data_IF_957134601787
#
_entry.id   IF_957134601787
#
_cell.length_a   1.000
_cell.length_b   1.000
_cell.length_c   1.000
_cell.angle_alpha   90.00
_cell.angle_beta   90.00
_cell.angle_gamma   90.00
#
_symmetry.space_group_name_H-M   'P 1'
#
loop_
_entity.id
_entity.type
_entity.pdbx_description
1 polymer ?
#
# COMPACT_ATOMS: atom_id res chain seq x y z
N UNK A 1 20.10 10.70 0.82
CA UNK A 1 20.03 11.47 1.94
C UNK A 1 21.55 11.68 2.55
N UNK A 2 21.69 12.83 2.84
CA UNK A 2 23.27 12.96 3.49
C UNK A 2 23.61 12.51 4.44
N UNK A 3 24.75 11.24 4.64
CA UNK A 3 24.82 10.52 5.94
C UNK A 3 25.30 11.36 7.00
N UNK A 4 25.70 12.85 6.61
CA UNK A 4 25.97 14.24 7.93
C UNK A 4 24.79 14.08 8.55
N UNK A 5 23.70 14.15 8.33
CA UNK A 5 22.13 14.94 8.87
C UNK A 5 21.93 13.47 9.59
N UNK A 6 22.33 12.51 9.81
CA UNK A 6 21.92 11.07 10.98
C UNK A 6 21.66 11.47 12.43
N UNK A 7 22.65 12.74 12.48
CA UNK A 7 22.86 12.56 13.86
C UNK A 7 22.35 13.83 14.79
N UNK A 8 21.51 14.83 14.11
CA UNK A 8 20.70 15.85 14.15
C UNK A 8 19.67 15.73 14.95
N UNK A 9 18.77 16.13 15.71
CA UNK A 9 17.70 16.04 16.28
C UNK A 9 16.48 16.18 15.31
N UNK A 10 16.46 16.21 13.72
CA UNK A 10 15.59 16.60 12.95
C UNK A 10 14.05 15.76 12.84
N UNK A 11 13.11 15.93 12.23
CA UNK A 11 11.89 15.68 12.65
C UNK A 11 12.05 13.84 11.92
N UNK A 12 12.94 13.60 11.17
CA UNK A 12 13.03 12.10 10.18
C UNK A 12 13.73 11.17 11.47
N UNK A 13 13.59 11.58 12.25
CA UNK A 13 14.26 10.42 13.88
C UNK A 13 13.72 10.15 14.17
N UNK A 14 12.24 10.92 14.28
CA UNK A 14 10.79 9.99 14.87
C UNK A 14 10.31 9.26 13.71
N UNK A 15 9.78 9.64 12.53
CA UNK A 15 9.65 8.34 11.25
C UNK A 15 10.48 7.25 11.78
N UNK A 16 12.11 7.44 11.73
CA UNK A 16 13.01 6.22 11.54
C UNK A 16 12.32 5.80 13.05
N UNK A 17 12.09 5.91 13.97
CA UNK A 17 11.35 5.06 15.43
C UNK A 17 10.26 4.87 15.00
N UNK A 18 9.27 5.44 14.71
CA UNK A 18 8.10 4.91 14.02
C UNK A 18 8.19 3.51 13.11
N UNK A 19 9.01 3.56 12.27
CA UNK A 19 9.53 2.53 11.10
C UNK A 19 9.88 1.27 11.97
N UNK A 20 10.99 1.55 12.71
CA UNK A 20 11.48 0.62 13.35
C UNK A 20 10.47 0.12 14.32
N UNK A 21 9.94 0.69 15.39
CA UNK A 21 8.68 -0.38 15.78
C UNK A 21 7.34 -1.01 14.80
N UNK A 22 7.11 -0.14 13.81
CA UNK A 22 6.09 -0.98 12.91
C UNK A 22 6.69 -2.55 12.33
N UNK A 23 8.08 -2.50 11.98
CA UNK A 23 8.77 -3.25 11.73
C UNK A 23 8.97 -4.83 12.56
N UNK A 24 9.30 -3.97 14.15
CA UNK A 24 9.58 -5.27 14.92
C UNK A 24 7.46 -5.70 15.48
N UNK A 25 7.04 -5.26 15.31
CA UNK A 25 5.56 -6.09 15.34
C UNK A 25 5.11 -6.65 14.45
N UNK A 26 5.17 -6.33 12.93
CA UNK A 26 5.79 -7.12 12.46
C UNK A 26 6.32 -8.36 11.72
N UNK A 27 7.47 -8.40 12.71
CA UNK A 27 8.68 -9.52 12.61
C UNK A 27 7.73 -10.45 13.55
N UNK A 28 7.59 -9.80 14.89
CA UNK A 28 6.36 -10.80 16.28
C UNK A 28 5.13 -11.03 15.77
N UNK A 29 4.61 -10.86 14.35
CA UNK A 29 3.79 -11.38 13.93
C UNK A 29 4.10 -12.61 12.86
N UNK A 30 5.09 -12.26 12.27
CA UNK A 30 5.76 -13.50 11.31
C UNK A 30 6.27 -14.80 12.04
N UNK A 31 6.97 -14.67 13.42
CA UNK A 31 6.89 -15.29 14.48
C UNK A 31 6.01 -16.16 14.79
N UNK A 32 4.84 -15.45 15.22
CA UNK A 32 3.70 -16.12 15.47
C UNK A 32 2.82 -16.47 14.43
N UNK A 33 2.96 -16.56 13.15
CA UNK A 33 3.07 -17.49 12.22
C UNK A 33 3.07 -18.56 11.96
N UNK A 34 4.58 -18.36 12.25
CA UNK A 34 5.51 -19.95 12.06
C UNK A 34 5.02 -20.44 13.06
N UNK A 35 4.53 -19.84 14.35
CA UNK A 35 3.87 -20.98 15.57
C UNK A 35 2.76 -21.93 14.55
N UNK A 36 2.15 -21.84 14.19
CA UNK A 36 0.83 -22.39 14.30
C UNK A 36 0.62 -22.86 12.18
N UNK A 37 1.84 -22.80 11.62
CA UNK A 37 2.17 -22.45 10.54
C UNK A 37 1.79 -23.85 10.18
N UNK A 38 1.18 -24.38 9.07
CA UNK A 38 0.59 -25.73 7.89
C UNK A 38 1.27 -25.51 6.86
N UNK A 39 2.21 -26.48 6.50
CA UNK A 39 2.37 -26.56 5.33
C UNK A 39 1.05 -26.44 4.45
N UNK A 40 1.03 -26.07 3.02
CA UNK A 40 0.18 -26.12 1.95
C UNK A 40 -0.95 -25.89 2.65
N UNK A 41 -1.78 -25.71 3.70
CA UNK A 41 -2.76 -24.76 4.33
C UNK A 41 -2.45 -23.76 4.68
N UNK A 42 -2.63 -22.44 3.62
CA UNK A 42 -1.97 -21.14 3.89
C UNK A 42 -3.65 -20.22 4.55
N UNK A 43 -3.72 -19.55 5.65
CA UNK A 43 -4.86 -18.99 5.81
C UNK A 43 -4.66 -17.43 5.35
N UNK A 44 -3.66 -16.73 5.10
CA UNK A 44 -3.41 -15.64 4.53
C UNK A 44 -1.88 -15.10 3.93
N UNK A 45 -1.39 -14.01 3.67
CA UNK A 45 -0.33 -13.62 2.54
C UNK A 45 0.82 -14.25 3.03
N UNK A 46 0.55 -14.24 4.43
CA UNK A 46 2.23 -14.47 5.16
C UNK A 46 2.83 -16.09 5.29
N UNK A 47 1.42 -16.86 5.26
CA UNK A 47 1.45 -18.26 5.56
C UNK A 47 1.85 -18.52 3.75
N UNK A 48 1.31 -17.88 2.78
CA UNK A 48 1.57 -18.24 1.54
C UNK A 48 2.63 -18.19 1.11
N UNK A 49 3.71 -16.74 1.51
CA UNK A 49 4.81 -16.99 1.38
C UNK A 49 5.92 -17.69 2.47
N UNK A 50 5.89 -18.13 3.27
CA UNK A 50 6.45 -19.04 4.04
C UNK A 50 5.99 -20.63 2.81
N UNK A 51 5.17 -21.08 2.38
CA UNK A 51 5.05 -22.05 1.94
C UNK A 51 5.59 -22.14 0.28
N UNK A 52 5.78 -20.67 0.21
CA UNK A 52 6.20 -20.71 -1.11
C UNK A 52 8.10 -20.38 -1.14
N UNK A 53 8.69 -19.98 0.22
CA UNK A 53 9.94 -20.21 0.34
C UNK A 53 10.26 -21.60 0.89
N UNK A 54 9.55 -22.15 1.89
CA UNK A 54 9.72 -23.73 1.65
C UNK A 54 9.73 -24.29 0.52
N UNK A 55 9.14 -24.74 -0.40
CA UNK A 55 9.33 -24.73 -1.52
C UNK A 55 10.67 -24.40 -2.58
N UNK A 56 10.75 -23.60 -2.31
CA UNK A 56 12.02 -23.09 -3.04
C UNK A 56 13.88 -23.06 -2.30
N UNK A 57 14.26 -24.01 -0.99
CA UNK A 57 14.80 -23.82 -0.14
C UNK A 57 16.23 -23.11 -0.33
N UNK A 58 17.29 -23.87 -1.01
CA UNK A 58 18.58 -22.57 -1.07
C UNK A 58 19.17 -22.71 -2.80
N UNK A 59 17.82 -22.20 -3.52
CA UNK A 59 17.90 -22.41 -4.66
C UNK A 59 18.63 -20.76 -5.13
N UNK A 60 18.85 -20.01 -4.20
CA UNK A 60 19.79 -18.71 -4.65
C UNK A 60 18.14 -17.54 -4.79
N UNK A 61 17.28 -17.96 -4.15
CA UNK A 61 15.72 -17.28 -3.94
C UNK A 61 16.02 -15.94 -3.55
N UNK A 62 14.95 -14.80 -3.83
CA UNK A 62 15.11 -13.94 -3.03
C UNK A 62 14.26 -13.88 -2.12
N UNK A 63 13.18 -14.90 -2.05
CA UNK A 63 12.46 -15.14 -0.96
C UNK A 63 13.15 -15.69 0.41
N UNK A 64 12.87 -14.31 1.27
CA UNK A 64 13.47 -14.54 2.74
C UNK A 64 12.62 -13.37 3.74
N UNK A 65 12.69 -13.80 5.01
CA UNK A 65 12.08 -13.63 6.33
C UNK A 65 11.85 -11.72 5.90
N UNK A 66 13.09 -10.99 5.53
CA UNK A 66 13.04 -9.94 5.52
C UNK A 66 12.44 -9.49 4.71
N UNK A 67 12.76 -9.82 3.29
CA UNK A 67 12.11 -9.48 2.26
C UNK A 67 10.43 -9.64 2.62
N UNK A 68 9.89 -10.75 3.26
CA UNK A 68 8.27 -10.52 3.63
C UNK A 68 8.02 -9.46 4.83
N UNK A 69 8.86 -9.00 5.98
CA UNK A 69 8.74 -7.97 6.59
C UNK A 69 8.50 -6.73 5.75
N UNK A 70 9.58 -6.44 5.02
CA UNK A 70 9.47 -5.56 4.19
C UNK A 70 7.86 -5.01 3.34
N UNK A 71 7.74 -6.60 2.42
CA UNK A 71 6.49 -6.52 2.10
C UNK A 71 5.24 -6.37 2.96
N UNK A 72 5.00 -6.95 4.41
CA UNK A 72 4.28 -6.72 4.80
C UNK A 72 3.70 -5.22 5.22
N UNK A 73 4.91 -4.57 5.11
CA UNK A 73 5.33 -3.40 5.48
C UNK A 73 4.76 -1.90 4.78
N UNK A 74 4.98 -2.59 3.40
CA UNK A 74 4.37 -1.77 2.21
C UNK A 74 3.15 -1.61 1.81
N UNK A 75 2.62 -2.88 2.03
CA UNK A 75 1.40 -3.31 2.46
C UNK A 75 0.49 -2.66 3.01
N UNK A 76 0.86 -2.54 4.55
CA UNK A 76 0.08 -1.58 5.39
C UNK A 76 0.66 -0.76 4.66
N UNK A 77 1.23 0.22 5.06
CA UNK A 77 1.63 1.55 4.29
C UNK A 77 1.03 1.93 3.15
N UNK A 78 0.32 1.02 1.94
CA UNK A 78 -0.07 1.72 0.88
C UNK A 78 -1.61 1.41 1.19
N UNK A 79 -1.74 0.57 2.26
CA UNK A 79 -3.28 0.13 1.54
C UNK A 79 -3.81 1.16 2.82
N UNK A 80 -3.64 1.48 4.19
CA UNK A 80 -3.49 2.25 5.11
C UNK A 80 -4.25 3.62 4.77
N UNK A 81 -2.72 4.15 4.44
CA UNK A 81 -3.23 5.98 4.72
C UNK A 81 -3.95 6.35 3.72
N UNK A 82 -3.71 5.78 2.22
CA UNK A 82 -4.08 6.34 1.13
C UNK A 82 -5.52 5.81 1.39
N UNK A 83 -6.22 4.95 1.65
CA UNK A 83 -7.77 4.40 1.48
C UNK A 83 -8.28 5.62 2.96
N UNK A 84 -7.42 5.67 3.63
CA UNK A 84 -7.88 6.39 4.86
C UNK A 84 -8.62 7.74 4.62
N UNK A 85 -7.39 8.50 3.86
CA UNK A 85 -7.14 9.73 3.06
C UNK A 85 -8.49 10.15 2.08
N UNK A 86 -8.67 8.89 1.18
CA UNK A 86 -9.59 8.87 0.61
C UNK A 86 -10.71 8.97 1.08
N UNK A 87 -11.33 8.19 1.85
CA UNK A 87 -12.02 8.40 2.67
C UNK A 87 -13.14 9.61 3.03
N UNK A 88 -11.79 9.94 4.28
CA UNK A 88 -11.63 10.98 4.46
C UNK A 88 -12.42 12.41 3.91
N UNK A 89 -11.69 12.44 2.60
CA UNK A 89 -12.20 13.46 1.72
C UNK A 89 -13.66 13.55 0.80
N UNK A 90 -13.95 11.68 0.97
CA UNK A 90 -15.02 11.19 -0.30
C UNK A 90 -15.80 12.29 1.07
N UNK A 91 -15.83 11.89 2.47
CA UNK A 91 -17.14 12.23 3.70
C UNK A 91 -17.14 13.94 3.31
N UNK A 92 -16.06 14.55 3.23
CA UNK A 92 -15.79 16.08 3.23
C UNK A 92 -16.84 16.43 2.27
N UNK A 93 -16.31 15.61 0.86
CA UNK A 93 -17.21 16.34 -0.11
C UNK A 93 -18.92 15.69 -0.19
N UNK A 94 -19.13 14.50 0.73
CA UNK A 94 -20.25 14.20 0.80
C UNK A 94 -21.64 15.57 1.36
N UNK A 95 -20.42 15.91 2.64
CA UNK A 95 -20.68 16.53 3.71
C UNK A 95 -21.20 17.99 3.24
N UNK A 96 -20.11 18.51 2.49
CA UNK A 96 -20.36 19.58 1.70
C UNK A 96 -21.83 20.19 0.26
N UNK A 97 -21.87 18.90 -0.26
CA UNK A 97 -22.28 18.56 -1.27
C UNK A 97 -24.07 17.98 -0.52
N UNK A 98 -25.03 18.21 -0.07
CA UNK A 98 -26.25 17.32 1.14
C UNK A 98 -26.87 17.05 -0.42
N UNK A 99 -26.72 17.71 -1.87
CA UNK A 99 -27.81 17.45 -2.83
C UNK A 99 -26.90 15.83 -3.64
N UNK A 100 -25.58 15.95 -3.36
CA UNK A 100 -25.36 14.69 -3.87
C UNK A 100 -25.25 13.38 -2.92
N UNK A 101 -24.84 14.02 -1.72
CA UNK A 101 -25.56 12.88 -0.57
C UNK A 101 -26.76 12.40 -0.65
N UNK A 102 -27.62 12.94 -0.74
CA UNK A 102 -29.14 12.67 -0.99
C UNK A 102 -29.60 11.34 -1.77
N UNK A 103 -28.80 11.80 -2.95
CA UNK A 103 -28.17 11.21 -4.67
C UNK A 103 -28.34 9.82 -4.36
N UNK A 104 -26.77 9.95 -3.83
CA UNK A 104 -26.09 8.56 -3.37
C UNK A 104 -27.19 7.66 -2.27
N UNK A 105 -27.38 8.22 -1.21
CA UNK A 105 -28.51 7.56 0.15
C UNK A 105 -29.56 6.46 -1.26
N UNK A 106 -30.41 7.76 -2.22
CA UNK A 106 -31.32 7.53 -2.64
C UNK A 106 -30.96 6.04 -4.13
N UNK A 107 -29.83 6.20 -4.26
CA UNK A 107 -29.46 5.07 -5.22
C UNK A 107 -29.05 3.55 -4.39
N UNK A 108 -28.84 3.77 -3.27
CA UNK A 108 -28.19 2.79 -2.48
C UNK A 108 -29.98 2.21 -1.43
N UNK A 109 -30.75 2.93 -1.57
CA UNK A 109 -32.11 2.72 -0.99
C UNK A 109 -32.84 2.07 -1.91
N UNK A 110 -32.95 2.38 -3.36
CA UNK A 110 -33.41 1.51 -4.40
C UNK A 110 -32.48 0.24 -4.76
N UNK A 111 -31.52 0.32 -5.05
CA UNK A 111 -30.78 -0.96 -4.70
C UNK A 111 -30.69 -1.81 -3.77
N UNK A 112 -30.56 -1.69 -2.47
CA UNK A 112 -30.79 -2.63 -1.97
C UNK A 112 -31.99 -2.97 -1.55
N UNK A 113 -32.74 -2.25 -0.91
CA UNK A 113 -34.10 -2.37 -0.40
C UNK A 113 -33.88 -3.00 1.08
N UNK A 114 -34.53 -3.73 1.01
CA UNK A 114 -34.41 -4.63 2.35
C UNK A 114 -33.32 -5.55 2.57
N UNK A 115 -32.57 -5.43 1.72
CA UNK A 115 -30.84 -6.17 1.86
C UNK A 115 -30.07 -5.53 3.19
N UNK A 116 -29.59 -6.47 4.11
CA UNK A 116 -28.80 -6.27 5.05
C UNK A 116 -27.57 -6.39 5.22
N UNK A 117 -27.10 -6.41 3.97
CA UNK A 117 -25.52 -6.07 3.64
C UNK A 117 -25.19 -5.70 1.99
N UNK A 118 -24.64 -5.02 1.75
CA UNK A 118 -24.57 -4.73 0.49
C UNK A 118 -23.13 -5.11 0.15
N UNK A 119 -23.23 -6.25 -1.22
CA UNK A 119 -22.12 -7.09 -1.77
C UNK A 119 -21.05 -6.04 -3.13
N UNK A 120 -20.43 -6.30 -3.14
CA UNK A 120 -19.78 -5.26 -4.26
C UNK A 120 -20.20 -5.98 -5.35
N UNK A 121 -21.08 -6.96 -5.87
CA UNK A 121 -21.99 -7.17 -7.32
C UNK A 121 -22.89 -5.63 -7.44
N UNK A 122 -23.45 -5.43 -6.20
CA UNK A 122 -24.40 -4.20 -6.34
C UNK A 122 -24.02 -3.06 -6.81
N UNK A 123 -22.61 -2.53 -7.23
CA UNK A 123 -22.25 -1.66 -7.52
C UNK A 123 -22.69 -1.23 -9.15
N UNK A 124 -22.81 -2.40 -10.14
CA UNK A 124 -23.22 -2.50 -11.29
C UNK A 124 -24.54 -2.14 -11.47
N UNK A 125 -25.49 -1.82 -10.64
CA UNK A 125 -26.59 -1.59 -10.26
C UNK A 125 -26.85 0.45 -10.07
N UNK A 126 -25.59 0.45 -9.06
CA UNK A 126 -25.15 1.82 -8.54
C UNK A 126 -24.83 2.79 -9.38
N UNK A 127 -25.10 3.31 -10.49
CA UNK A 127 -24.00 3.78 -11.35
C UNK A 127 -23.22 5.53 -10.87
N UNK A 128 -24.45 5.85 -10.12
CA UNK A 128 -24.11 7.42 -9.21
C UNK A 128 -22.81 7.14 -8.28
N UNK A 129 -23.09 5.90 -7.33
CA UNK A 129 -22.01 6.10 -5.74
C UNK A 129 -20.36 6.12 -6.10
N UNK A 130 -19.93 4.79 -7.30
CA UNK A 130 -19.10 4.45 -7.53
C UNK A 130 -18.63 6.12 -8.27
N UNK A 131 -19.60 6.71 -9.09
CA UNK A 131 -18.80 7.60 -9.86
C UNK A 131 -18.66 9.37 -8.73
N UNK A 132 -19.25 9.16 -8.07
CA UNK A 132 -19.40 9.86 -6.73
C UNK A 132 -17.60 9.95 -6.56
N UNK A 133 -17.72 8.66 -5.77
CA UNK A 133 -16.14 7.49 -5.46
C UNK A 133 -15.17 7.98 -5.89
N UNK A 134 -15.27 7.76 -7.31
CA UNK A 134 -14.40 8.35 -8.80
C UNK A 134 -13.99 9.81 -8.47
N UNK A 135 -14.85 10.87 -8.51
CA UNK A 135 -14.41 11.97 -8.54
C UNK A 135 -14.03 12.73 -7.22
N UNK A 136 -14.25 11.89 -5.79
CA UNK A 136 -13.46 12.31 -4.76
C UNK A 136 -12.02 11.47 -4.80
N UNK A 137 -12.06 10.59 -5.52
CA UNK A 137 -10.22 10.03 -5.62
C UNK A 137 -9.62 11.24 -6.79
N UNK A 138 -10.40 11.63 -7.83
CA UNK A 138 -9.74 12.17 -8.85
C UNK A 138 -9.49 14.18 -8.21
N UNK A 139 -10.29 14.25 -7.39
CA UNK A 139 -10.38 15.90 -6.91
C UNK A 139 -9.54 16.00 -5.77
N UNK A 140 -9.12 14.78 -4.65
CA UNK A 140 -8.64 14.84 -3.50
C UNK A 140 -6.89 14.65 -4.08
N UNK A 141 -7.04 13.73 -5.25
CA UNK A 141 -5.12 13.15 -5.22
C UNK A 141 -4.78 12.90 -4.51
N UNK A 142 -4.78 11.79 -3.66
CA UNK A 142 -4.31 11.38 -2.63
C UNK A 142 -2.89 11.22 -2.58
N UNK A 143 -2.56 10.63 -3.63
CA UNK A 143 -0.90 10.37 -4.34
C UNK A 143 -0.01 11.25 -5.18
N UNK A 144 -0.35 12.99 -5.02
CA UNK A 144 -0.12 13.54 -5.96
C UNK A 144 1.25 13.34 -7.08
N UNK A 145 2.57 12.70 -6.53
CA UNK A 145 3.26 12.89 -6.64
C UNK A 145 3.59 11.44 -7.63
N UNK A 146 2.55 10.52 -7.10
CA UNK A 146 2.86 8.94 -7.28
C UNK A 146 4.18 8.56 -6.52
N UNK A 147 4.54 7.28 -6.76
CA UNK A 147 6.10 6.75 -6.12
C UNK A 147 6.88 7.17 -6.88
N UNK A 148 8.43 7.51 -6.35
CA UNK A 148 9.13 7.40 -7.24
C UNK A 148 9.73 6.81 -7.67
N UNK A 149 9.78 7.06 -9.91
CA UNK A 149 10.37 6.12 -10.71
C UNK A 149 11.93 6.09 -11.25
N UNK A 150 12.36 5.48 -11.52
CA UNK A 150 13.97 5.27 -12.00
C UNK A 150 14.02 4.86 -13.26
N UNK A 151 14.78 4.75 -14.35
CA UNK A 151 14.84 4.04 -15.37
C UNK A 151 15.72 3.08 -15.38
N UNK A 152 15.24 1.77 -16.25
CA UNK A 152 16.25 0.26 -15.47
C UNK A 152 16.95 0.18 -16.70
N UNK A 153 17.13 1.00 -17.51
CA UNK A 153 18.20 0.94 -18.89
C UNK A 153 18.16 2.10 -19.53
N UNK A 154 19.75 2.64 -20.06
CA UNK A 154 19.59 3.94 -20.58
C UNK A 154 18.63 4.07 -21.96
N UNK A 155 18.03 5.23 -21.92
CA UNK A 155 16.87 5.16 -22.65
C UNK A 155 16.61 6.96 -23.25
N UNK A 156 16.16 6.95 -24.43
CA UNK A 156 15.66 8.11 -25.29
C UNK A 156 14.75 8.69 -25.11
N UNK A 157 14.02 9.83 -24.57
CA UNK A 157 12.83 9.95 -24.65
C UNK A 157 12.52 11.19 -25.42
N UNK A 158 11.56 11.87 -25.99
CA UNK A 158 11.49 13.27 -27.05
C UNK A 158 12.55 13.55 -27.43
N UNK A 159 13.35 13.05 -27.54
CA UNK A 159 14.84 13.58 -28.22
C UNK A 159 16.03 14.07 -27.11
N UNK A 160 15.96 13.34 -25.45
CA UNK A 160 16.53 13.55 -24.40
C UNK A 160 16.91 12.09 -23.67
N UNK A 161 18.36 11.67 -23.50
CA UNK A 161 18.95 10.63 -23.05
C UNK A 161 18.73 11.00 -21.82
N UNK A 162 17.95 9.47 -21.55
CA UNK A 162 17.54 9.09 -19.91
C UNK A 162 18.40 8.01 -19.52
N UNK A 163 19.86 8.32 -18.58
CA UNK A 163 20.62 7.38 -18.17
C UNK A 163 20.01 6.59 -17.47
N UNK A 164 20.68 5.13 -17.19
CA UNK A 164 20.26 4.52 -15.94
C UNK A 164 21.04 4.98 -14.60
N UNK A 165 20.03 5.12 -13.81
CA UNK A 165 20.34 5.29 -12.19
C UNK A 165 21.15 4.30 -12.00
N UNK A 166 22.43 4.26 -11.54
CA UNK A 166 23.29 3.28 -10.88
C UNK A 166 22.95 3.17 -8.68
N UNK A 167 22.87 2.32 -8.76
CA UNK A 167 22.91 2.17 -7.03
C UNK A 167 23.72 3.28 -6.66
N UNK A 168 23.86 3.62 -5.16
CA UNK A 168 25.38 3.83 -5.12
C UNK A 168 26.36 2.79 -4.33
N UNK A 169 26.89 3.04 -5.07
CA UNK A 169 28.57 1.69 -4.67
C UNK A 169 28.87 1.84 -3.28
N UNK A 170 28.37 0.39 -3.10
CA UNK A 170 29.11 -0.26 -1.80
C UNK A 170 29.97 0.05 -1.90
N UNK A 171 31.09 1.24 -1.41
CA UNK A 171 32.43 0.95 -0.85
C UNK A 171 32.33 -0.14 0.13
N UNK A 172 32.72 -1.31 -0.48
CA UNK A 172 33.23 -2.12 0.45
C UNK A 172 34.68 -1.59 0.74
N UNK A 173 34.74 -1.33 2.30
CA UNK A 173 35.60 -0.67 3.33
C UNK A 173 36.45 -1.64 3.43
N UNK A 174 37.64 -1.62 2.43
CA UNK A 174 39.29 -2.23 3.25
C UNK A 174 39.42 -1.44 4.94
#
# INVERSE_FOLDING_TARGET
MLPLLRHLPLPFQKAFHNVNMVRKSLADQVSQHKESWVTGEPRDLTDCYLDEMDKRGDDGSSFNEKQLIGYLNDLLAAGTDTTANTLLTAFLYLMTHPDVQERCQKEIDEVLGEKEQASYEDRHKMPYTPAMTHEAQRVADTVPLSVFHTTTKDIRLMGYDLPKVRPPSISDGE
#
